data_IF_887441706378
#
_entry.id   IF_887441706378
#
_cell.length_a   1.000
_cell.length_b   1.000
_cell.length_c   1.000
_cell.angle_alpha   90.00
_cell.angle_beta   90.00
_cell.angle_gamma   90.00
#
_symmetry.space_group_name_H-M   'P 1'
#
loop_
_entity.id
_entity.type
_entity.pdbx_description
1 polymer ?
#
# COMPACT_ATOMS: atom_id res chain seq x y z
N UNK A 1 26.58 16.21 10.97
CA UNK A 1 25.58 16.81 11.52
C UNK A 1 24.53 15.63 11.25
N UNK A 2 23.67 15.62 12.64
CA UNK A 2 23.17 14.36 13.34
C UNK A 2 21.67 14.62 12.20
N UNK A 3 21.42 13.59 12.07
CA UNK A 3 20.58 12.41 11.34
C UNK A 3 18.84 12.96 12.27
N UNK A 4 18.16 13.38 11.36
CA UNK A 4 16.74 13.30 11.92
C UNK A 4 16.04 12.55 11.73
N UNK A 5 14.92 12.11 12.53
CA UNK A 5 13.41 11.28 11.67
C UNK A 5 12.76 12.01 11.35
N UNK A 6 12.26 12.26 10.14
CA UNK A 6 11.17 12.86 9.79
C UNK A 6 9.82 11.83 8.82
N UNK A 7 8.82 12.05 9.29
CA UNK A 7 7.98 11.40 8.83
C UNK A 7 7.83 11.71 6.96
N UNK A 8 7.49 10.80 6.24
CA UNK A 8 7.44 10.95 4.57
C UNK A 8 6.21 10.78 4.49
N UNK A 9 4.87 11.47 4.76
CA UNK A 9 3.50 11.48 4.43
C UNK A 9 3.54 10.28 2.83
N UNK A 10 2.55 9.55 2.60
CA UNK A 10 2.48 8.40 1.48
C UNK A 10 1.98 9.08 0.34
N UNK A 11 1.17 10.57 0.08
CA UNK A 11 0.82 11.09 -0.68
C UNK A 11 1.86 12.09 -1.40
N UNK A 12 3.23 11.86 -0.77
CA UNK A 12 4.42 12.41 -1.78
C UNK A 12 5.16 11.91 -2.22
N UNK A 13 4.79 10.44 -2.35
CA UNK A 13 5.65 9.28 -2.68
C UNK A 13 5.03 9.34 -4.13
N UNK A 14 5.74 9.29 -5.06
CA UNK A 14 5.13 8.66 -6.44
C UNK A 14 5.47 7.63 -6.61
N UNK A 15 6.71 6.69 -6.52
CA UNK A 15 7.05 5.59 -6.97
C UNK A 15 7.60 4.78 -5.58
N UNK A 16 7.56 3.71 -5.32
CA UNK A 16 8.20 2.53 -4.50
C UNK A 16 9.38 1.85 -5.31
N UNK A 17 11.18 1.39 -4.72
CA UNK A 17 11.38 0.85 -5.23
C UNK A 17 12.24 0.10 -4.06
N UNK A 18 12.49 -1.13 -4.41
CA UNK A 18 13.32 -2.34 -3.43
C UNK A 18 14.39 -1.62 -2.91
N UNK A 19 14.93 -1.82 -1.61
CA UNK A 19 16.32 -1.36 -1.55
C UNK A 19 17.52 -1.80 -1.98
N UNK A 20 18.33 -1.41 -2.98
CA UNK A 20 18.97 -2.25 -3.90
C UNK A 20 20.21 -2.74 -2.55
N UNK A 21 20.72 -2.66 -1.44
CA UNK A 21 21.08 -2.93 -0.76
C UNK A 21 20.58 -3.96 0.33
N UNK A 22 21.07 -5.74 0.35
CA UNK A 22 20.15 -6.35 1.83
C UNK A 22 20.47 -5.76 3.05
N UNK A 23 21.34 -5.01 3.34
CA UNK A 23 21.41 -3.81 4.42
C UNK A 23 21.15 -2.43 4.52
N UNK A 24 20.28 -2.40 3.78
CA UNK A 24 19.82 -1.04 3.27
C UNK A 24 19.73 -0.30 5.10
N UNK A 25 19.46 0.92 4.87
CA UNK A 25 18.92 1.78 6.11
C UNK A 25 17.86 1.80 6.19
N UNK A 26 16.95 1.78 5.39
CA UNK A 26 15.68 2.11 5.02
C UNK A 26 15.21 0.72 4.39
N UNK A 27 13.63 0.15 4.54
CA UNK A 27 13.11 -0.65 3.96
C UNK A 27 12.98 -0.55 2.34
N UNK A 28 12.44 0.41 2.29
CA UNK A 28 12.09 0.56 0.71
C UNK A 28 13.29 2.22 0.47
N UNK A 29 13.29 2.00 -1.01
CA UNK A 29 13.54 3.58 -1.64
C UNK A 29 12.69 4.16 -2.45
N UNK A 30 12.17 5.42 -2.18
CA UNK A 30 11.24 6.15 -3.16
C UNK A 30 11.62 7.30 -3.71
N UNK A 31 10.65 7.41 -5.06
CA UNK A 31 11.05 8.65 -5.77
C UNK A 31 9.64 9.32 -5.15
N UNK A 32 9.89 10.81 -4.54
CA UNK A 32 9.14 11.50 -4.35
C UNK A 32 8.77 13.01 -5.56
N UNK A 33 7.35 13.13 -5.65
CA UNK A 33 6.53 14.25 -6.60
C UNK A 33 7.59 15.48 -7.00
N UNK A 34 8.44 15.66 -6.48
CA UNK A 34 9.20 16.79 -6.63
C UNK A 34 11.00 15.69 -6.85
N UNK A 35 11.12 14.60 -7.32
CA UNK A 35 11.86 14.46 -7.71
C UNK A 35 13.30 14.37 -6.97
N UNK A 36 12.98 14.01 -5.88
CA UNK A 36 13.80 13.32 -4.64
C UNK A 36 13.79 12.24 -3.92
N UNK A 37 14.89 11.51 -4.22
CA UNK A 37 14.75 9.99 -3.70
C UNK A 37 15.22 9.88 -1.88
N UNK A 38 14.58 9.54 -1.89
CA UNK A 38 14.67 9.00 0.19
C UNK A 38 14.79 7.51 0.17
N UNK A 39 15.62 6.90 1.21
CA UNK A 39 14.94 5.95 2.08
C UNK A 39 13.93 6.14 2.93
N UNK A 40 13.42 5.21 2.89
CA UNK A 40 12.00 5.20 3.95
C UNK A 40 11.91 3.74 4.65
N UNK A 41 11.39 3.82 6.05
CA UNK A 41 11.03 3.00 7.02
C UNK A 41 10.01 3.16 6.60
N UNK A 42 8.89 1.49 7.05
CA UNK A 42 7.70 1.71 7.55
C UNK A 42 6.97 1.19 9.03
N UNK A 43 5.59 2.07 9.28
CA UNK A 43 5.68 1.33 10.50
C UNK A 43 4.15 0.89 10.67
N UNK A 44 3.88 -0.28 12.05
CA UNK A 44 2.97 -0.60 12.31
C UNK A 44 1.93 0.27 11.75
N UNK A 45 1.45 1.48 12.53
CA UNK A 45 0.61 2.31 12.16
C UNK A 45 0.02 2.62 10.96
N UNK A 46 0.93 2.64 9.31
CA UNK A 46 0.77 3.30 8.15
C UNK A 46 1.49 4.24 7.87
N UNK A 47 2.84 4.40 8.42
CA UNK A 47 3.25 6.22 8.53
C UNK A 47 4.79 5.94 7.68
N UNK A 48 5.02 6.11 6.86
CA UNK A 48 6.99 6.28 6.05
C UNK A 48 7.70 6.81 7.09
N UNK A 49 8.65 6.88 7.68
CA UNK A 49 9.64 7.96 7.96
C UNK A 49 11.08 7.65 7.51
N UNK A 50 11.59 8.57 7.16
CA UNK A 50 13.71 8.70 6.80
C UNK A 50 14.33 9.54 8.02
N UNK A 51 15.10 8.49 7.85
CA UNK A 51 16.28 9.29 9.01
C UNK A 51 17.36 9.72 7.99
N UNK A 52 17.49 11.41 7.85
CA UNK A 52 17.87 12.09 6.71
C UNK A 52 18.89 13.42 7.55
N UNK A 53 19.96 13.94 7.19
CA UNK A 53 20.82 15.00 7.75
C UNK A 53 20.39 16.27 6.44
N UNK A 54 19.82 15.61 5.38
CA UNK A 54 19.44 16.79 3.81
C UNK A 54 18.26 18.06 4.46
N UNK A 55 18.87 18.52 4.26
CA UNK A 55 17.93 20.02 4.92
C UNK A 55 17.28 20.19 3.95
N UNK A 56 17.09 19.88 2.33
CA UNK A 56 16.33 20.30 1.47
C UNK A 56 14.61 19.52 1.77
N UNK A 57 15.40 18.16 1.83
CA UNK A 57 13.93 17.22 2.25
C UNK A 57 13.35 17.43 3.12
N UNK A 58 14.15 17.48 4.12
CA UNK A 58 13.47 17.98 5.45
C UNK A 58 12.66 19.17 5.19
N UNK A 59 13.25 20.20 4.70
CA UNK A 59 12.44 21.51 4.37
C UNK A 59 10.62 21.37 3.85
N UNK A 60 11.05 20.22 2.68
CA UNK A 60 9.74 20.11 2.23
C UNK A 60 8.98 19.26 2.66
N UNK A 61 9.35 17.92 3.22
CA UNK A 61 8.49 16.75 4.45
C UNK A 61 7.89 17.94 4.93
N UNK A 62 8.43 19.07 5.92
CA UNK A 62 8.05 19.70 6.69
C UNK A 62 6.92 20.63 5.92
N UNK A 63 6.94 21.50 4.82
CA UNK A 63 6.11 22.08 4.10
C UNK A 63 4.40 21.27 3.48
N UNK A 64 4.74 19.90 3.38
CA UNK A 64 3.89 19.38 2.55
C UNK A 64 3.30 18.17 3.29
N UNK A 65 3.45 18.73 5.18
CA UNK A 65 2.52 17.22 5.73
C UNK A 65 0.67 17.28 4.99
N UNK A 66 0.66 16.22 4.89
CA UNK A 66 -1.08 15.84 4.12
C UNK A 66 -1.31 14.60 4.94
N UNK A 67 -2.97 15.15 5.02
CA UNK A 67 -3.67 14.06 5.91
C UNK A 67 -3.33 12.44 5.26
N UNK A 68 -3.42 11.38 6.43
CA UNK A 68 -3.20 10.18 6.02
C UNK A 68 -4.33 9.99 5.34
N UNK A 69 -4.26 8.66 4.96
CA UNK A 69 -4.69 7.75 3.54
C UNK A 69 -6.33 7.35 4.59
N UNK A 70 -7.35 6.86 4.01
CA UNK A 70 -8.00 6.29 4.77
C UNK A 70 -8.39 4.89 4.58
N UNK A 71 -8.52 4.10 5.59
CA UNK A 71 -8.57 2.42 5.03
C UNK A 71 -9.21 1.56 6.01
N UNK A 72 -10.41 0.83 5.31
CA UNK A 72 -11.41 0.37 5.96
C UNK A 72 -10.31 -1.13 6.44
N UNK A 73 -9.77 -1.71 6.43
CA UNK A 73 -9.31 -2.55 6.99
C UNK A 73 -7.46 -2.59 7.36
N UNK A 74 -6.92 -3.19 8.61
CA UNK A 74 -5.45 -2.88 8.29
C UNK A 74 -4.59 -4.42 9.75
N UNK A 75 -4.13 -4.84 9.31
CA UNK A 75 -3.37 -5.45 10.54
C UNK A 75 -1.91 -5.49 10.67
N UNK A 76 -0.98 -4.15 10.03
CA UNK A 76 0.45 -4.32 10.17
C UNK A 76 1.24 -4.83 8.93
N UNK A 77 0.64 -5.84 8.34
CA UNK A 77 0.85 -6.34 6.88
C UNK A 77 -0.07 -6.15 5.65
N UNK A 78 -1.37 -6.51 5.60
CA UNK A 78 -1.95 -6.23 4.52
C UNK A 78 -2.82 -5.03 5.13
N UNK A 79 -3.42 -4.19 4.12
CA UNK A 79 -4.00 -3.05 4.57
C UNK A 79 -4.98 -2.89 3.15
N UNK A 80 -6.44 -2.63 3.07
CA UNK A 80 -7.59 -2.32 2.22
C UNK A 80 -8.04 -0.65 2.65
N UNK A 81 -8.38 -0.20 1.10
CA UNK A 81 -8.75 1.25 1.42
C UNK A 81 -9.81 1.19 0.37
N UNK A 82 -10.42 2.31 0.17
CA UNK A 82 -11.34 2.86 -0.75
C UNK A 82 -10.75 3.16 -2.07
N UNK A 83 -10.65 3.15 -3.35
CA UNK A 83 -10.50 4.09 -4.15
C UNK A 83 -10.70 5.42 -4.17
N UNK A 84 -9.56 6.49 -4.52
CA UNK A 84 -9.78 7.84 -4.40
C UNK A 84 -9.56 8.28 -5.74
N UNK A 85 -9.25 9.57 -6.41
CA UNK A 85 -9.08 10.23 -7.42
C UNK A 85 -7.74 10.25 -7.47
N UNK A 86 -6.87 10.56 -6.40
CA UNK A 86 -5.45 10.30 -6.70
C UNK A 86 -5.08 9.33 -6.68
N UNK A 87 -5.85 7.56 -7.21
CA UNK A 87 -5.34 6.24 -7.48
C UNK A 87 -5.66 6.32 -9.08
N UNK A 88 -5.82 7.13 -9.74
CA UNK A 88 -6.24 7.00 -11.23
C UNK A 88 -4.94 6.91 -12.06
N UNK A 89 -4.02 7.56 -11.37
CA UNK A 89 -2.53 8.04 -12.30
C UNK A 89 -1.86 6.49 -12.42
N UNK A 90 -2.06 5.75 -10.93
CA UNK A 90 -1.27 4.53 -10.51
C UNK A 90 -2.49 3.28 -11.48
N UNK A 91 -3.40 3.12 -11.13
CA UNK A 91 -4.50 2.43 -12.33
C UNK A 91 -4.20 2.19 -13.49
N UNK A 92 -3.95 3.45 -14.22
CA UNK A 92 -3.72 4.05 -15.97
C UNK A 92 -2.34 3.19 -15.82
N UNK A 93 -1.35 3.47 -15.22
CA UNK A 93 -0.10 2.87 -15.03
C UNK A 93 -0.34 1.11 -14.94
N UNK A 94 -0.66 0.36 -14.19
CA UNK A 94 -1.16 -0.76 -14.42
C UNK A 94 -1.66 -1.46 -15.28
N UNK A 95 -2.66 -0.57 -16.03
CA UNK A 95 -3.49 -1.35 -17.48
C UNK A 95 -2.40 -1.60 -18.42
N UNK A 96 -1.21 -0.88 -18.38
CA UNK A 96 -0.08 -1.67 -19.36
C UNK A 96 0.82 -2.88 -18.55
N UNK A 97 0.71 -3.15 -17.93
CA UNK A 97 1.17 -4.21 -16.89
C UNK A 97 -0.14 -5.18 -16.59
N UNK A 98 0.67 -6.41 -17.01
CA UNK A 98 -0.12 -8.26 -16.99
C UNK A 98 -0.44 -8.41 -15.23
N UNK A 99 -1.37 -8.53 -14.57
CA UNK A 99 -1.46 -9.22 -13.07
C UNK A 99 -1.27 -10.37 -13.12
N UNK A 100 -1.10 -10.96 -11.72
CA UNK A 100 -1.23 -11.97 -11.31
C UNK A 100 -2.72 -11.91 -11.23
N UNK A 101 -3.83 -12.48 -11.11
CA UNK A 101 -5.61 -12.61 -10.82
C UNK A 101 -5.55 -13.70 -10.24
N UNK A 102 -5.98 -13.74 -9.12
CA UNK A 102 -6.77 -14.48 -8.16
C UNK A 102 -7.79 -14.34 -7.79
N UNK A 103 -9.04 -15.16 -7.49
CA UNK A 103 -9.96 -15.44 -7.78
C UNK A 103 -10.76 -16.03 -5.87
N UNK A 104 -11.53 -15.55 -5.88
CA UNK A 104 -12.20 -16.41 -4.62
C UNK A 104 -13.95 -16.05 -4.78
N UNK A 105 -14.52 -16.67 -4.31
CA UNK A 105 -15.96 -17.18 -3.52
C UNK A 105 -16.15 -16.20 -2.29
N UNK A 106 -16.76 -14.78 -2.69
CA UNK A 106 -17.35 -14.60 -0.95
C UNK A 106 -18.80 -15.07 -0.55
N UNK A 107 -18.90 -14.85 0.81
CA UNK A 107 -20.19 -15.62 1.04
C UNK A 107 -21.36 -14.33 0.43
N UNK A 108 -22.49 -14.36 0.75
CA UNK A 108 -23.57 -13.86 0.08
C UNK A 108 -23.74 -12.18 0.95
N UNK A 109 -23.47 -12.24 2.07
CA UNK A 109 -23.54 -11.04 2.60
C UNK A 109 -22.09 -10.57 2.58
N UNK A 110 -21.81 -10.36 2.59
CA UNK A 110 -20.27 -9.34 2.48
C UNK A 110 -20.85 -7.69 2.60
N UNK A 111 -19.42 -7.28 3.36
CA UNK A 111 -19.81 -6.02 3.37
C UNK A 111 -18.82 -5.17 2.92
N UNK A 112 -17.86 -6.15 1.70
CA UNK A 112 -16.72 -5.08 1.17
C UNK A 112 -17.72 -4.45 0.20
N UNK A 113 -16.41 -3.35 -0.19
CA UNK A 113 -16.67 -2.21 -1.28
C UNK A 113 -16.67 -3.27 -2.93
N UNK A 114 -17.47 -2.43 -3.74
CA UNK A 114 -17.45 -3.68 -5.41
C UNK A 114 -16.06 -3.38 -5.81
N UNK A 115 -15.41 -2.15 -5.51
CA UNK A 115 -13.56 -2.38 -5.45
C UNK A 115 -12.74 -1.54 -4.89
N UNK A 116 -11.85 -2.00 -3.93
CA UNK A 116 -10.85 -1.58 -3.28
C UNK A 116 -9.59 -1.55 -3.78
N UNK A 117 -8.50 -1.08 -3.29
CA UNK A 117 -7.17 -0.96 -3.17
C UNK A 117 -6.57 -2.02 -2.32
N UNK A 118 -5.25 -3.07 -2.19
CA UNK A 118 -4.70 -4.14 -1.81
C UNK A 118 -3.72 -3.26 -1.63
N UNK A 119 -2.99 -3.15 -0.18
CA UNK A 119 -1.51 -2.86 -0.10
C UNK A 119 -1.05 -4.10 1.03
N UNK A 120 -0.10 -4.00 0.45
CA UNK A 120 1.12 -4.52 1.64
C UNK A 120 2.10 -4.03 2.08
N UNK A 121 2.56 -3.86 3.27
CA UNK A 121 3.17 -2.99 3.96
C UNK A 121 2.95 -1.36 3.67
N UNK A 122 1.61 -1.25 3.45
CA UNK A 122 1.01 0.42 2.95
C UNK A 122 1.32 0.34 1.59
N UNK A 123 2.38 -0.23 0.74
CA UNK A 123 2.67 0.03 -0.38
C UNK A 123 1.09 -1.03 -1.47
N UNK A 124 0.55 -0.15 -2.28
CA UNK A 124 -0.26 -0.26 -3.26
C UNK A 124 0.43 -1.51 -4.43
N UNK A 125 -0.05 -2.54 -4.10
CA UNK A 125 0.33 -3.78 -5.35
C UNK A 125 -0.66 -4.41 -5.95
N UNK A 126 -2.00 -3.80 -5.76
CA UNK A 126 -3.30 -4.82 -6.34
C UNK A 126 -4.42 -3.94 -6.06
N UNK A 127 -5.09 -4.50 -6.83
CA UNK A 127 -7.02 -3.81 -6.99
C UNK A 127 -7.71 -4.99 -6.74
N UNK A 128 -9.03 -5.04 -5.99
CA UNK A 128 -9.59 -6.60 -5.82
C UNK A 128 -11.35 -5.84 -6.46
N UNK A 129 -11.60 -6.77 -7.27
CA UNK A 129 -13.03 -6.33 -7.56
C UNK A 129 -14.24 -7.39 -7.36
N UNK A 130 -15.04 -7.06 -6.90
CA UNK A 130 -16.84 -7.83 -6.34
C UNK A 130 -17.83 -7.88 -7.77
N UNK A 131 -17.63 -9.19 -8.06
CA UNK A 131 -18.95 -9.37 -8.86
C UNK A 131 -20.08 -10.25 -8.47
N UNK A 132 -21.22 -10.05 -8.47
CA UNK A 132 -21.76 -10.66 -7.75
C UNK A 132 -21.45 -11.27 -6.35
N UNK A 133 -20.89 -12.64 -5.98
CA UNK A 133 -20.13 -13.51 -4.84
C UNK A 133 -19.33 -13.56 -5.59
N UNK A 134 -18.55 -13.22 -6.27
CA UNK A 134 -16.88 -13.25 -7.04
C UNK A 134 -16.10 -12.45 -6.98
N UNK A 135 -15.10 -12.56 -6.29
CA UNK A 135 -13.95 -11.13 -6.13
C UNK A 135 -12.82 -11.88 -6.63
N UNK A 136 -12.27 -10.94 -7.52
CA UNK A 136 -11.26 -10.65 -8.46
C UNK A 136 -9.75 -10.25 -7.85
N UNK A 137 -8.99 -10.50 -7.02
CA UNK A 137 -7.72 -9.73 -6.79
C UNK A 137 -6.62 -9.78 -8.05
N UNK A 138 -6.26 -8.59 -9.03
CA UNK A 138 -5.39 -8.30 -9.51
C UNK A 138 -4.29 -7.46 -8.88
N UNK A 139 -3.10 -8.43 -8.75
CA UNK A 139 -1.79 -7.73 -8.54
C UNK A 139 -0.56 -7.64 -9.36
N UNK A 140 -0.38 -6.01 -9.69
CA UNK A 140 0.37 -6.11 -10.32
C UNK A 140 1.81 -5.19 -10.13
N UNK A 141 2.20 -4.89 -8.74
CA UNK A 141 3.61 -5.02 -8.27
C UNK A 141 4.20 -6.04 -7.68
N UNK A 142 4.03 -7.20 -8.57
CA UNK A 142 4.61 -8.42 -8.55
C UNK A 142 6.09 -8.68 -7.59
N UNK A 143 6.77 -7.53 -7.49
CA UNK A 143 7.96 -7.43 -6.83
C UNK A 143 7.89 -7.01 -5.41
N UNK A 144 6.45 -6.90 -5.10
CA UNK A 144 6.13 -6.32 -3.72
C UNK A 144 6.00 -7.56 -2.51
N UNK A 145 5.26 -8.20 -3.68
CA UNK A 145 4.42 -9.43 -2.33
C UNK A 145 4.62 -10.86 -3.35
N UNK A 146 4.81 -11.57 -2.77
CA UNK A 146 4.69 -12.72 -2.98
C UNK A 146 3.62 -13.80 -3.35
N UNK A 147 2.84 -14.88 -4.37
CA UNK A 147 1.72 -15.75 -4.11
C UNK A 147 1.18 -16.20 -2.48
N UNK A 148 2.17 -16.27 -1.72
CA UNK A 148 1.91 -16.99 -0.43
C UNK A 148 1.37 -16.14 0.50
N UNK A 149 1.64 -14.66 0.52
CA UNK A 149 1.24 -13.59 1.09
C UNK A 149 -0.36 -13.52 0.43
N UNK A 150 -0.42 -13.29 -0.91
CA UNK A 150 -1.12 -13.36 -1.29
C UNK A 150 -2.23 -14.47 -0.81
N UNK A 151 -1.93 -15.63 -0.76
CA UNK A 151 -3.19 -16.64 -0.45
C UNK A 151 -3.45 -16.06 0.99
N UNK A 152 -2.34 -16.10 1.76
CA UNK A 152 -2.61 -15.64 3.24
C UNK A 152 -3.27 -14.32 3.57
N UNK A 153 -3.54 -13.48 2.46
CA UNK A 153 -4.39 -11.69 3.00
C UNK A 153 -5.67 -12.45 2.38
N UNK A 154 -6.13 -13.55 1.43
CA UNK A 154 -7.12 -13.83 1.27
C UNK A 154 -7.88 -14.78 2.08
N UNK A 155 -7.88 -15.45 2.75
CA UNK A 155 -7.78 -16.46 4.09
C UNK A 155 -8.01 -15.52 5.27
N UNK A 156 -7.16 -14.03 5.39
CA UNK A 156 -7.77 -13.45 6.23
C UNK A 156 -8.61 -12.61 5.81
N UNK A 157 -9.42 -12.06 4.76
CA UNK A 157 -10.67 -11.38 4.40
C UNK A 157 -11.72 -12.30 4.42
N UNK A 158 -11.20 -13.85 4.46
CA UNK A 158 -12.41 -14.52 4.22
C UNK A 158 -12.78 -14.69 5.86
N UNK A 159 -12.02 -14.52 6.98
CA UNK A 159 -11.92 -14.78 8.28
C UNK A 159 -12.98 -13.33 8.92
N UNK A 160 -12.26 -12.18 8.44
CA UNK A 160 -12.54 -10.71 8.87
C UNK A 160 -14.21 -10.86 8.46
N UNK A 161 -14.63 -11.27 7.04
CA UNK A 161 -15.75 -10.99 6.57
C UNK A 161 -16.95 -12.24 7.93
N UNK A 162 -16.45 -13.00 7.59
CA UNK A 162 -17.29 -14.35 8.60
C UNK A 162 -17.74 -13.66 10.34
N UNK A 163 -16.47 -12.59 10.89
CA UNK A 163 -16.76 -12.43 12.17
C UNK A 163 -17.75 -11.40 11.96
N UNK A 164 -17.55 -10.46 11.40
CA UNK A 164 -18.28 -9.55 11.33
C UNK A 164 -19.99 -9.59 11.40
N UNK A 165 -20.34 -11.31 10.86
CA UNK A 165 -21.31 -11.79 10.73
C UNK A 165 -22.35 -11.93 12.35
N UNK A 166 -21.22 -11.82 13.53
CA UNK A 166 -21.54 -11.69 14.77
C UNK A 166 -21.57 -10.86 15.80
N UNK A 167 -21.60 -9.59 15.01
CA UNK A 167 -21.38 -8.02 15.70
C UNK A 167 -22.49 -7.11 15.57
#
# INVERSE_FOLDING_TARGET
MKSIEINVPRKLIKKFYRHPEMYGQGDYVVDLINDMYTDVFYREEGDFVSITNDKQLISYLRKNQKEPRDYFFRNGIFSLRYLADCDKELIDEWKNISPISVQLELPKNHYLPSQFMFCFYWIEVGIAKIEETSMTFDVYQKEFIHMIEIAIAMDLILEDNKNQDFR
#
